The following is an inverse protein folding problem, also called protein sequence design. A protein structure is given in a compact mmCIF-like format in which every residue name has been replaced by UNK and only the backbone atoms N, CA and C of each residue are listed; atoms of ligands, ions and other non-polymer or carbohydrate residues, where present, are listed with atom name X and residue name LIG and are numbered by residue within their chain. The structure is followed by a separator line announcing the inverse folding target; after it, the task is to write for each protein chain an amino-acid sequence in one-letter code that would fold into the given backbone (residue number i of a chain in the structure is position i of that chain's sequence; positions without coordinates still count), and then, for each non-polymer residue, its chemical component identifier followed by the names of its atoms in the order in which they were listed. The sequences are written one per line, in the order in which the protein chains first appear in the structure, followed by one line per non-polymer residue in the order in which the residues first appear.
data_IF_623853364117
#
_entry.id   IF_623853364117
#
_cell.length_a   1.000
_cell.length_b   1.000
_cell.length_c   1.000
_cell.angle_alpha   90.00
_cell.angle_beta   90.00
_cell.angle_gamma   90.00
#
_symmetry.space_group_name_H-M   'P 1'
#
loop_
_entity.id
_entity.type
_entity.pdbx_description
1 polymer ?
#
# COMPACT_ATOMS: atom_id res chain seq x y z
N UNK A 1 3.66 9.52 -16.29
CA UNK A 1 1.70 9.67 -15.95
C UNK A 1 1.70 9.31 -14.13
N UNK A 2 0.75 9.57 -13.21
CA UNK A 2 0.82 9.15 -12.28
C UNK A 2 0.92 8.14 -11.79
N UNK A 3 1.22 7.85 -10.62
CA UNK A 3 1.55 6.17 -10.39
C UNK A 3 1.66 6.16 -8.83
N UNK A 4 0.90 5.33 -8.08
CA UNK A 4 1.46 4.91 -6.46
C UNK A 4 2.08 3.50 -6.21
N UNK A 5 3.22 3.93 -5.44
CA UNK A 5 4.25 2.34 -4.97
C UNK A 5 3.94 2.98 -3.53
N UNK A 6 4.08 1.48 -3.09
CA UNK A 6 4.44 1.15 -1.88
C UNK A 6 6.00 0.49 -1.58
N UNK A 7 6.94 1.02 -1.42
CA UNK A 7 7.88 0.69 -0.52
C UNK A 7 7.76 0.22 0.97
N UNK A 8 8.36 -0.94 1.25
CA UNK A 8 8.62 -1.44 2.62
C UNK A 8 9.78 -1.85 3.02
N UNK A 9 10.05 -1.54 4.47
CA UNK A 9 11.53 -1.80 5.40
C UNK A 9 11.18 -2.73 6.44
N UNK A 10 11.79 -3.76 6.20
CA UNK A 10 11.73 -4.77 7.48
C UNK A 10 13.02 -4.61 8.01
N UNK A 11 12.78 -4.86 9.32
CA UNK A 11 13.97 -5.10 10.13
C UNK A 11 13.85 -6.37 11.14
N UNK A 12 14.57 -7.31 11.57
CA UNK A 12 14.76 -8.03 11.90
C UNK A 12 15.00 -8.30 13.42
N UNK A 13 15.95 -7.66 13.61
CA UNK A 13 16.47 -6.65 15.14
C UNK A 13 15.85 -5.45 15.53
N UNK A 14 14.84 -4.82 15.86
CA UNK A 14 14.27 -3.50 16.57
C UNK A 14 15.18 -3.72 18.02
N UNK A 15 16.79 -2.98 17.24
CA UNK A 15 17.27 -1.83 18.39
C UNK A 15 16.68 -0.48 17.74
N UNK A 16 16.79 0.49 19.45
CA UNK A 16 16.91 1.49 19.94
C UNK A 16 17.47 2.58 18.36
N UNK A 17 18.75 1.77 17.52
CA UNK A 17 19.20 2.77 17.14
C UNK A 17 19.04 2.73 15.47
N UNK A 18 18.99 3.61 15.01
CA UNK A 18 19.07 3.76 13.25
C UNK A 18 19.50 2.87 12.87
N UNK A 19 18.95 2.39 11.45
CA UNK A 19 18.90 1.50 10.86
C UNK A 19 18.65 2.07 9.50
N UNK A 20 19.46 1.75 8.76
CA UNK A 20 18.96 1.96 7.41
C UNK A 20 17.80 1.19 6.96
N UNK A 21 16.74 1.66 6.12
CA UNK A 21 15.19 0.85 6.11
C UNK A 21 15.52 0.04 4.49
N UNK A 22 15.86 -0.88 4.29
CA UNK A 22 15.46 -1.78 2.74
C UNK A 22 13.91 -1.93 2.42
N UNK A 23 14.18 -2.22 1.40
CA UNK A 23 12.74 -2.89 1.00
C UNK A 23 12.54 -4.41 0.97
N UNK A 24 11.38 -4.86 0.96
CA UNK A 24 10.97 -6.40 1.53
C UNK A 24 11.58 -7.07 0.42
N UNK A 25 12.36 -6.63 -0.79
CA UNK A 25 12.68 -7.03 -1.11
C UNK A 25 14.15 -7.22 -1.56
N UNK A 26 15.15 -6.66 -0.03
CA UNK A 26 16.30 -6.32 -0.01
C UNK A 26 17.05 -5.44 -0.69
N UNK A 27 16.60 -4.48 -1.65
CA UNK A 27 16.51 -2.98 -2.03
C UNK A 27 16.65 -2.25 -0.67
N UNK A 28 17.59 -1.12 -1.09
CA UNK A 28 17.45 0.05 -0.01
C UNK A 28 15.91 0.66 0.03
N UNK A 29 15.51 1.03 0.47
CA UNK A 29 14.04 1.82 0.80
C UNK A 29 14.26 3.42 0.41
N UNK A 30 14.33 3.08 -0.88
CA UNK A 30 15.00 4.04 -1.96
C UNK A 30 13.42 4.96 -2.78
N UNK A 31 13.52 6.38 -3.00
CA UNK A 31 12.45 7.13 -3.74
C UNK A 31 12.65 6.19 -5.18
N UNK A 32 11.68 6.00 -6.11
CA UNK A 32 11.99 5.88 -7.10
C UNK A 32 12.34 7.34 -8.02
N UNK A 33 13.07 7.12 -9.41
CA UNK A 33 13.66 8.54 -10.01
C UNK A 33 12.44 9.05 -10.67
N UNK A 34 12.09 10.14 -10.35
CA UNK A 34 11.23 11.33 -11.56
C UNK A 34 11.67 12.06 -11.66
N UNK A 35 11.43 12.60 -12.76
CA UNK A 35 11.56 14.46 -13.59
C UNK A 35 11.48 15.37 -12.62
N UNK A 36 12.79 16.04 -12.46
CA UNK A 36 12.53 17.35 -11.85
C UNK A 36 11.74 18.27 -11.69
N UNK A 37 10.67 18.53 -12.52
CA UNK A 37 9.54 19.28 -12.82
C UNK A 37 8.23 18.27 -12.12
N UNK A 38 8.79 16.89 -11.57
CA UNK A 38 7.22 16.48 -11.12
C UNK A 38 7.39 16.33 -9.85
N UNK A 39 6.50 15.86 -8.60
CA UNK A 39 6.60 15.81 -7.42
C UNK A 39 6.41 14.14 -7.15
N UNK A 40 7.22 13.74 -5.81
CA UNK A 40 6.45 12.46 -5.09
C UNK A 40 5.50 13.30 -3.68
N UNK A 41 5.06 12.35 -3.50
CA UNK A 41 4.22 12.86 -1.96
C UNK A 41 4.13 11.45 -1.69
N UNK A 42 4.22 11.49 0.26
CA UNK A 42 4.08 10.30 0.98
C UNK A 42 2.46 10.45 0.66
N UNK A 43 1.71 9.51 0.91
CA UNK A 43 0.10 9.68 1.33
C UNK A 43 0.17 8.80 2.70
N UNK A 44 0.58 7.58 3.10
CA UNK A 44 0.33 7.21 3.90
C UNK A 44 1.59 6.48 4.24
N UNK A 45 1.48 5.81 6.02
CA UNK A 45 2.53 5.10 6.19
C UNK A 45 1.91 3.92 7.22
N UNK A 46 2.07 2.79 6.65
CA UNK A 46 1.67 1.29 7.39
C UNK A 46 2.68 1.13 8.45
N UNK A 47 2.56 0.44 9.24
CA UNK A 47 3.35 -0.51 10.68
C UNK A 47 3.06 -1.80 10.98
N UNK A 48 3.86 -2.47 11.20
CA UNK A 48 3.26 -3.76 11.53
C UNK A 48 4.62 -4.32 12.62
N UNK A 49 4.27 -4.32 13.78
CA UNK A 49 5.85 -5.08 15.30
C UNK A 49 4.39 -6.48 15.59
N UNK A 50 5.11 -7.26 16.03
CA UNK A 50 5.00 -8.49 16.52
C UNK A 50 5.24 -7.97 18.05
N UNK A 51 5.46 -7.13 18.56
CA UNK A 51 5.79 -6.84 20.29
C UNK A 51 4.93 -5.77 20.73
N UNK A 52 5.19 -4.53 20.50
CA UNK A 52 4.35 -3.36 20.63
C UNK A 52 4.24 -2.25 19.93
N UNK A 53 3.08 -1.78 19.64
CA UNK A 53 2.78 -0.41 19.04
C UNK A 53 3.87 0.68 19.02
N UNK A 54 4.65 1.40 18.49
CA UNK A 54 6.19 1.66 18.89
C UNK A 54 5.83 2.84 17.76
N UNK A 55 6.05 4.40 18.68
CA UNK A 55 6.26 5.34 17.24
C UNK A 55 7.23 5.15 16.17
N UNK A 56 6.90 5.34 15.03
CA UNK A 56 7.99 5.25 13.93
C UNK A 56 8.43 6.51 13.24
N UNK A 57 9.62 6.64 13.18
CA UNK A 57 10.36 7.79 12.51
C UNK A 57 10.70 7.94 11.29
N UNK A 58 10.59 8.41 9.93
CA UNK A 58 11.37 8.56 8.58
C UNK A 58 12.30 9.33 8.72
N UNK A 59 13.43 9.11 8.51
CA UNK A 59 14.34 9.99 8.03
C UNK A 59 15.02 9.89 6.65
N UNK A 60 15.57 10.92 5.94
CA UNK A 60 16.44 11.33 5.07
C UNK A 60 17.36 12.25 5.18
N UNK A 61 18.50 12.55 4.65
CA UNK A 61 19.21 13.99 4.25
C UNK A 61 18.80 14.73 3.65
N UNK A 62 17.59 14.25 2.33
CA UNK A 62 16.83 15.05 1.98
C UNK A 62 15.49 15.57 2.28
N UNK A 63 15.12 14.81 3.60
CA UNK A 63 14.01 15.59 3.91
C UNK A 63 14.29 16.99 4.98
N UNK A 64 13.36 17.96 4.86
CA UNK A 64 13.91 18.86 5.64
C UNK A 64 14.32 19.40 7.38
N UNK A 65 14.28 18.11 7.93
CA UNK A 65 14.60 18.04 9.03
C UNK A 65 15.24 16.12 9.22
N UNK A 66 16.62 15.95 9.17
CA UNK A 66 17.07 15.11 9.23
C UNK A 66 17.46 14.37 10.45
N UNK A 67 16.88 14.71 11.62
CA UNK A 67 16.99 14.42 13.14
C UNK A 67 15.41 14.18 13.58
N UNK A 68 14.53 15.20 13.03
CA UNK A 68 13.24 14.97 13.06
C UNK A 68 12.16 14.27 12.07
N UNK A 69 12.57 14.31 11.27
CA UNK A 69 11.93 13.43 10.02
C UNK A 69 10.43 13.08 10.07
N UNK A 70 9.63 12.45 9.70
CA UNK A 70 8.08 12.15 9.54
C UNK A 70 8.00 11.20 10.92
N UNK A 71 6.94 11.77 11.40
CA UNK A 71 6.78 10.63 12.98
C UNK A 71 5.46 9.84 12.54
N UNK A 72 5.30 9.11 12.70
CA UNK A 72 3.81 7.89 12.78
C UNK A 72 3.76 7.47 13.51
N UNK A 73 2.71 7.34 14.51
CA UNK A 73 2.09 7.16 15.61
C UNK A 73 0.95 6.00 15.43
N UNK A 74 1.50 5.02 15.69
CA UNK A 74 0.19 3.83 15.50
C UNK A 74 -0.29 4.10 16.61
N UNK A 75 -1.73 3.72 16.43
CA UNK A 75 -2.68 3.84 17.65
C UNK A 75 -2.39 2.52 18.62
N UNK A 76 -3.50 2.46 19.32
CA UNK A 76 -2.79 1.50 20.75
C UNK A 76 -3.29 0.25 19.89
N UNK A 77 -4.76 -0.31 18.82
CA UNK A 77 -4.43 -1.17 18.45
C UNK A 77 -4.67 -1.47 16.84
N UNK A 78 -4.59 -0.27 15.87
CA UNK A 78 -4.11 -0.58 14.69
C UNK A 78 -3.01 0.56 14.17
N UNK A 79 -2.40 0.10 13.32
CA UNK A 79 -1.82 1.29 12.40
C UNK A 79 -2.15 2.12 11.63
N UNK A 80 -2.67 3.43 12.12
CA UNK A 80 -3.98 3.87 11.09
C UNK A 80 -3.06 4.82 10.47
N UNK A 81 -2.20 4.26 8.59
CA UNK A 81 -1.28 4.87 8.28
C UNK A 81 -1.83 6.24 7.57
N UNK A 82 -2.62 6.71 7.59
CA UNK A 82 -3.07 8.09 6.96
C UNK A 82 -2.15 8.94 7.82
N UNK A 83 -1.29 9.92 7.13
CA UNK A 83 -0.44 10.85 7.24
C UNK A 83 -1.16 11.89 7.58
N UNK A 84 -1.35 12.69 8.60
CA UNK A 84 -2.13 13.85 8.58
C UNK A 84 -2.09 14.70 7.20
N UNK A 85 -3.23 15.17 6.50
CA UNK A 85 -3.75 15.90 4.75
C UNK A 85 -3.08 17.32 5.18
N UNK A 86 -3.21 18.13 6.15
CA UNK A 86 -3.23 19.60 6.24
C UNK A 86 -1.46 19.29 5.28
N UNK A 87 -0.56 18.58 5.93
CA UNK A 87 0.51 18.57 5.41
C UNK A 87 1.53 17.62 4.46
N UNK A 88 0.95 17.38 3.39
CA UNK A 88 1.87 16.22 2.33
C UNK A 88 3.05 16.51 2.39
N UNK A 89 3.85 15.53 2.92
CA UNK A 89 5.37 15.22 2.65
C UNK A 89 5.90 15.33 1.35
N UNK A 90 6.36 16.23 0.59
CA UNK A 90 7.25 16.19 -0.25
C UNK A 90 8.36 15.39 -0.53
N UNK A 91 8.57 14.70 -0.78
CA UNK A 91 9.94 13.25 -1.25
C UNK A 91 10.46 13.40 -2.10
N UNK A 92 11.68 13.36 -2.50
CA UNK A 92 12.98 13.57 -3.09
C UNK A 92 13.18 12.24 -4.34
N UNK A 93 12.89 12.77 -5.63
CA UNK A 93 13.78 11.48 -6.18
C UNK A 93 14.99 10.80 -5.82
N UNK A 94 15.09 9.18 -5.94
CA UNK A 94 16.46 8.98 -5.38
C UNK A 94 17.29 8.70 -4.09
N UNK A 95 16.63 9.49 -3.14
CA UNK A 95 16.21 9.52 -2.04
C UNK A 95 16.40 8.44 -0.85
N UNK A 96 17.01 7.92 -0.27
CA UNK A 96 17.02 6.98 0.63
C UNK A 96 16.26 6.97 1.82
N UNK A 97 15.02 6.48 2.45
CA UNK A 97 14.72 6.58 3.35
C UNK A 97 15.68 5.33 4.83
N UNK A 98 15.39 5.76 6.08
CA UNK A 98 15.72 5.71 7.21
C UNK A 98 14.95 5.66 8.13
N UNK A 99 14.16 4.28 8.26
CA UNK A 99 13.63 3.73 9.17
C UNK A 99 13.56 3.58 10.52
N UNK A 100 13.28 3.94 11.76
CA UNK A 100 13.46 4.27 13.16
C UNK A 100 12.75 3.81 13.84
N UNK A 101 12.47 3.38 15.48
CA UNK A 101 11.73 3.29 16.50
C UNK A 101 11.92 4.34 17.08
N UNK A 102 10.99 5.37 17.74
CA UNK A 102 11.12 6.75 18.71
C UNK A 102 11.49 6.12 19.91
N UNK A 103 11.49 4.96 20.13
CA UNK A 103 11.85 4.85 21.92
C UNK A 103 12.42 3.14 21.90
N UNK A 104 13.38 3.56 22.82
CA UNK A 104 14.15 2.34 23.16
C UNK A 104 13.41 1.08 23.48
N UNK A 105 14.36 -0.23 23.08
CA UNK A 105 14.21 -1.54 23.82
C UNK A 105 12.70 -1.76 23.34
N UNK A 106 12.25 -2.39 21.78
CA UNK A 106 11.78 -3.39 21.20
C UNK A 106 12.72 -4.45 20.55
N UNK A 107 12.52 -5.38 21.66
CA UNK A 107 12.34 -6.98 20.88
C UNK A 107 11.66 -7.51 19.99
N UNK A 108 12.56 -7.55 18.50
CA UNK A 108 11.19 -8.17 17.53
C UNK A 108 11.40 -7.50 16.28
N UNK A 109 10.86 -7.76 15.46
CA UNK A 109 10.56 -8.00 14.13
C UNK A 109 9.51 -6.92 13.55
N UNK A 110 9.95 -5.57 12.55
CA UNK A 110 9.01 -4.48 12.20
C UNK A 110 9.31 -4.42 10.87
N UNK A 111 8.00 -3.90 10.40
CA UNK A 111 7.64 -3.50 9.18
C UNK A 111 7.24 -2.09 8.93
N UNK A 112 7.43 -1.27 8.34
CA UNK A 112 7.02 -0.19 7.64
C UNK A 112 6.47 0.16 6.35
N UNK A 113 5.49 0.45 5.90
CA UNK A 113 5.45 0.35 4.63
C UNK A 113 4.89 1.78 3.91
N UNK A 114 5.33 2.62 3.45
CA UNK A 114 5.32 3.88 3.09
C UNK A 114 4.44 3.93 1.48
N UNK A 115 3.46 4.46 1.33
CA UNK A 115 2.43 4.42 0.08
C UNK A 115 2.93 6.33 -1.08
N UNK A 116 3.49 6.03 -1.60
CA UNK A 116 4.20 6.92 -2.24
C UNK A 116 3.30 7.48 -3.51
N UNK A 117 2.39 8.76 -3.55
CA UNK A 117 2.05 9.11 -4.96
C UNK A 117 3.12 9.60 -5.71
N UNK A 118 3.46 9.98 -7.24
CA UNK A 118 4.42 9.92 -7.47
C UNK A 118 3.32 10.55 -8.75
N UNK A 119 3.48 12.18 -9.09
CA UNK A 119 2.88 12.90 -10.29
C UNK A 119 3.17 12.74 -11.94
N UNK A 120 4.35 12.10 -11.85
CA UNK A 120 4.54 11.96 -13.15
C UNK A 120 6.35 10.87 -12.79
N UNK A 121 6.08 9.36 -12.72
CA UNK A 121 6.91 8.62 -12.90
C UNK A 121 6.89 8.09 -14.28
N UNK A 122 8.35 8.07 -14.68
CA UNK A 122 8.70 7.51 -16.25
C UNK A 122 8.20 5.83 -15.72
N UNK A 123 7.86 5.40 -17.64
CA UNK A 123 7.54 3.86 -17.82
C UNK A 123 6.52 3.63 -17.12
N UNK A 124 5.78 4.21 -15.72
CA UNK A 124 4.52 3.84 -15.08
C UNK A 124 3.33 3.99 -16.06
N UNK A 125 2.50 2.86 -16.13
CA UNK A 125 1.03 2.86 -17.12
C UNK A 125 0.35 2.37 -16.14
N UNK A 126 0.03 3.06 -14.92
CA UNK A 126 -1.18 2.55 -13.93
C UNK A 126 -2.35 3.50 -13.73
N UNK A 127 -3.75 2.64 -13.81
CA UNK A 127 -4.55 3.33 -14.33
C UNK A 127 -5.41 3.60 -12.94
N UNK A 128 -4.75 4.88 -12.70
CA UNK A 128 -5.20 5.90 -11.38
C UNK A 128 -6.75 6.54 -12.10
N UNK A 129 -7.36 6.81 -10.99
CA UNK A 129 -9.00 7.53 -11.24
C UNK A 129 -9.46 8.58 -10.40
N UNK A 130 -10.02 9.46 -10.27
CA UNK A 130 -10.70 10.17 -8.80
C UNK A 130 -12.12 9.36 -8.66
N UNK A 131 -12.81 9.28 -7.79
CA UNK A 131 -14.38 8.84 -7.42
C UNK A 131 -15.30 9.85 -8.74
N UNK A 132 -14.54 10.79 -8.89
CA UNK A 132 -15.76 11.69 -10.03
C UNK A 132 -15.59 11.15 -11.15
N UNK A 133 -14.85 10.43 -11.46
CA UNK A 133 -14.81 9.69 -12.43
C UNK A 133 -15.31 8.32 -12.80
N UNK A 134 -15.30 7.59 -11.97
CA UNK A 134 -15.76 6.14 -11.45
C UNK A 134 -17.13 6.25 -11.02
N UNK A 135 -17.49 7.04 -10.64
CA UNK A 135 -19.42 6.99 -9.60
C UNK A 135 -20.30 7.14 -10.47
N UNK A 136 -20.34 7.81 -11.52
CA UNK A 136 -21.09 8.19 -12.67
C UNK A 136 -21.25 6.41 -13.58
N UNK A 137 -20.59 5.58 -13.69
CA UNK A 137 -20.33 4.32 -14.05
C UNK A 137 -20.17 2.99 -13.38
N UNK A 138 -20.68 3.64 -12.25
CA UNK A 138 -20.81 2.06 -11.36
C UNK A 138 -22.01 1.58 -11.67
N UNK A 139 -22.02 0.37 -12.14
CA UNK A 139 -23.15 -0.72 -12.60
C UNK A 139 -23.58 -1.07 -10.98
N UNK A 140 -22.83 -2.13 -10.59
CA UNK A 140 -22.12 -3.23 -9.42
C UNK A 140 -21.10 -3.06 -8.75
N UNK A 141 -22.09 -3.35 -7.47
CA UNK A 141 -20.11 -4.19 -6.29
C UNK A 141 -19.93 -5.41 -6.49
N UNK A 142 -18.69 -5.69 -6.24
CA UNK A 142 -18.11 -6.96 -6.68
C UNK A 142 -17.43 -7.42 -5.87
N UNK A 143 -17.57 -8.36 -4.15
CA UNK A 143 -16.70 -8.74 -3.74
C UNK A 143 -16.10 -9.72 -4.39
N UNK A 144 -14.28 -9.85 -4.32
CA UNK A 144 -13.59 -10.63 -4.29
C UNK A 144 -13.05 -11.47 -3.45
N UNK A 145 -12.96 -12.65 -2.94
CA UNK A 145 -12.15 -13.51 -2.06
C UNK A 145 -10.75 -14.37 -2.52
N UNK A 146 -9.89 -13.99 -1.89
CA UNK A 146 -8.67 -14.70 -1.94
C UNK A 146 -8.03 -15.30 -0.70
N UNK A 147 -8.31 -16.57 -0.88
CA UNK A 147 -7.87 -17.41 0.14
C UNK A 147 -6.33 -17.08 0.30
N UNK A 148 -5.76 -16.74 1.79
CA UNK A 148 -4.58 -17.10 2.28
C UNK A 148 -4.46 -18.08 2.97
N UNK A 149 -3.15 -18.88 2.78
CA UNK A 149 -3.06 -20.18 3.85
C UNK A 149 -2.19 -19.54 5.21
N UNK A 150 -2.54 -20.40 6.02
CA UNK A 150 -1.67 -20.50 7.39
C UNK A 150 -0.06 -20.55 6.95
N UNK A 151 0.89 -19.50 7.76
CA UNK A 151 2.25 -19.63 7.27
C UNK A 151 2.62 -18.66 5.83
N UNK A 152 1.83 -18.42 5.31
CA UNK A 152 1.83 -18.45 3.90
C UNK A 152 2.94 -17.55 3.42
N UNK A 153 2.95 -16.36 4.09
CA UNK A 153 4.10 -15.50 3.62
C UNK A 153 5.26 -15.34 4.62
N UNK A 154 6.20 -15.07 4.17
CA UNK A 154 7.57 -15.25 4.64
C UNK A 154 7.71 -13.82 5.63
N UNK A 155 8.18 -13.41 6.81
CA UNK A 155 8.07 -12.18 7.09
C UNK A 155 9.07 -11.36 6.66
N UNK A 156 8.85 -9.67 6.38
CA UNK A 156 9.60 -8.79 5.60
C UNK A 156 9.30 -9.09 3.80
N UNK A 157 8.70 -9.69 3.85
CA UNK A 157 8.66 -10.15 2.04
C UNK A 157 7.17 -9.83 1.47
N UNK A 158 6.66 -9.56 0.39
CA UNK A 158 5.08 -9.91 -0.17
C UNK A 158 5.16 -10.79 -0.68
N UNK A 159 3.85 -11.32 -0.21
CA UNK A 159 3.50 -12.58 -0.70
C UNK A 159 2.79 -12.18 -1.92
N UNK A 160 2.48 -12.60 -2.97
CA UNK A 160 1.86 -12.44 -4.15
C UNK A 160 0.92 -13.68 -4.49
N UNK A 161 -0.55 -13.37 -4.59
CA UNK A 161 -1.75 -14.17 -4.73
C UNK A 161 -2.87 -13.54 -6.01
N UNK A 162 -2.60 -14.80 -6.96
CA UNK A 162 -3.20 -14.16 -8.35
C UNK A 162 -4.59 -14.10 -7.69
N UNK A 163 -5.40 -12.68 -8.39
CA UNK A 163 -6.75 -13.36 -8.24
C UNK A 163 -7.49 -14.35 -9.06
N UNK A 164 -7.44 -15.45 -8.30
CA UNK A 164 -8.46 -16.57 -9.17
C UNK A 164 -10.18 -16.37 -9.06
N UNK A 165 -10.39 -16.18 -10.29
CA UNK A 165 -11.34 -16.29 -10.64
C UNK A 165 -12.32 -17.86 -10.42
N UNK A 166 -12.04 -18.10 -9.72
CA UNK A 166 -12.93 -19.30 -9.80
C UNK A 166 -14.54 -19.74 -10.09
N UNK A 167 -15.24 -18.25 -9.48
CA UNK A 167 -16.39 -18.11 -10.07
C UNK A 167 -16.78 -17.03 -11.43
N UNK A 168 -17.56 -17.12 -12.14
CA UNK A 168 -17.57 -16.15 -13.13
C UNK A 168 -18.02 -14.75 -12.30
N UNK A 169 -17.07 -14.24 -11.51
CA UNK A 169 -17.73 -12.71 -10.81
C UNK A 169 -16.84 -11.57 -11.81
N UNK A 170 -15.73 -12.08 -12.72
CA UNK A 170 -15.22 -11.00 -13.65
C UNK A 170 -16.20 -11.14 -14.93
N UNK A 171 -16.29 -10.28 -15.55
CA UNK A 171 -17.10 -10.14 -16.87
C UNK A 171 -15.74 -10.06 -17.73
N UNK A 172 -15.48 -10.65 -18.86
CA UNK A 172 -14.96 -10.50 -19.96
C UNK A 172 -14.12 -9.16 -20.52
N UNK A 173 -13.37 -8.44 -20.81
CA UNK A 173 -12.70 -6.97 -20.59
C UNK A 173 -14.12 -5.92 -20.64
N UNK A 174 -14.29 -5.93 -19.09
CA UNK A 174 -14.61 -5.50 -17.92
C UNK A 174 -13.94 -4.52 -17.37
N UNK A 175 -14.21 -3.23 -17.15
CA UNK A 175 -12.78 -2.44 -15.74
C UNK A 175 -13.99 -2.68 -14.61
N UNK A 176 -12.54 -2.59 -13.90
CA UNK A 176 -13.03 -3.08 -12.45
C UNK A 176 -12.30 -1.77 -11.76
N UNK A 177 -13.15 -0.74 -10.73
CA UNK A 177 -12.26 0.31 -9.91
C UNK A 177 -12.21 -0.73 -8.43
N UNK A 178 -11.09 -0.56 -8.46
CA UNK A 178 -10.18 -1.60 -6.55
C UNK A 178 -11.26 -0.33 -5.57
N UNK A 179 -11.86 -0.27 -5.17
CA UNK A 179 -12.55 0.77 -3.55
C UNK A 179 -11.62 0.28 -2.60
N UNK A 180 -11.16 -0.90 -2.59
CA UNK A 180 -10.86 -0.97 -1.30
C UNK A 180 -10.16 -2.48 -1.19
N UNK A 181 -9.36 -2.91 0.14
CA UNK A 181 -9.00 -4.06 0.29
C UNK A 181 -8.70 -4.46 1.88
N UNK A 182 -9.43 -5.16 1.76
CA UNK A 182 -9.49 -5.84 3.49
C UNK A 182 -8.93 -7.42 3.90
N UNK A 183 -8.22 -7.46 4.84
CA UNK A 183 -8.15 -8.86 5.25
C UNK A 183 -8.22 -9.17 6.73
N UNK A 184 -8.78 -10.25 7.28
CA UNK A 184 -8.85 -10.69 8.35
C UNK A 184 -7.85 -11.49 9.18
N UNK A 185 -6.60 -11.11 8.86
CA UNK A 185 -5.79 -11.34 9.77
C UNK A 185 -4.67 -9.90 9.85
N UNK A 186 -4.28 -9.94 11.22
CA UNK A 186 -3.41 -9.12 11.15
C UNK A 186 -1.96 -9.30 10.12
N UNK A 187 -1.50 -7.82 9.25
CA UNK A 187 -0.57 -7.71 8.53
C UNK A 187 -0.55 -6.07 8.45
N UNK A 188 0.81 -5.91 7.87
CA UNK A 188 1.11 -4.57 7.49
C UNK A 188 0.01 -4.14 6.78
N UNK A 189 0.14 -4.25 5.38
CA UNK A 189 -0.23 -4.08 4.27
C UNK A 189 -0.93 -4.85 3.18
N UNK A 190 -1.97 -4.58 2.66
CA UNK A 190 -2.66 -5.52 1.35
C UNK A 190 -2.52 -4.54 0.27
N UNK A 191 -2.03 -5.42 -0.66
CA UNK A 191 -2.19 -4.00 -1.78
C UNK A 191 -2.49 -4.95 -3.35
N UNK A 192 -2.70 -4.51 -4.34
CA UNK A 192 -3.08 -4.83 -5.28
C UNK A 192 -1.79 -4.41 -6.45
N UNK A 193 -1.52 -5.30 -6.98
CA UNK A 193 -0.34 -5.30 -8.05
C UNK A 193 -1.00 -6.05 -9.46
N UNK A 194 -0.59 -5.05 -10.52
CA UNK A 194 -0.70 -5.72 -12.29
C UNK A 194 -0.05 -4.81 -13.32
N UNK A 195 -0.31 -5.24 -14.29
CA UNK A 195 -0.19 -4.57 -15.79
C UNK A 195 -0.98 -3.47 -15.39
N UNK A 196 -2.06 -3.33 -14.96
CA UNK A 196 -3.12 -1.94 -14.95
C UNK A 196 -2.43 -0.90 -13.90
N UNK A 197 -1.81 -1.80 -12.62
CA UNK A 197 -1.06 -0.80 -11.62
C UNK A 197 0.28 -0.30 -12.31
N UNK A 198 0.84 -0.59 -13.44
CA UNK A 198 2.10 -0.60 -14.21
C UNK A 198 2.88 -1.49 -12.87
N UNK A 199 2.47 -2.35 -12.84
CA UNK A 199 3.22 -3.52 -11.36
C UNK A 199 3.87 -2.62 -10.60
N UNK A 200 3.10 -1.75 -10.07
CA UNK A 200 3.47 -1.26 -8.70
C UNK A 200 2.58 -1.54 -7.90
N UNK A 201 3.06 -1.51 -6.44
CA UNK A 201 1.93 -2.19 -5.52
C UNK A 201 0.96 -1.28 -4.77
N UNK A 202 -0.06 -1.19 -5.09
CA UNK A 202 -0.66 -0.16 -4.16
C UNK A 202 -1.84 -0.81 -2.99
N UNK A 203 -1.10 -0.20 -2.40
CA UNK A 203 -1.72 -0.71 -0.73
C UNK A 203 -2.33 -0.34 0.23
N UNK A 204 -3.38 -0.60 0.66
CA UNK A 204 -4.23 -0.15 2.19
C UNK A 204 -3.73 -0.96 3.19
N UNK A 205 -3.81 -0.18 4.20
CA UNK A 205 -3.25 -0.71 5.69
C UNK A 205 -4.43 -2.10 5.94
N UNK A 206 -3.29 -3.25 6.03
CA UNK A 206 -3.63 -4.47 6.61
C UNK A 206 -4.51 -4.69 7.63
N UNK A 207 -4.61 -3.45 8.61
CA UNK A 207 -5.36 -3.57 9.91
C UNK A 207 -6.78 -2.64 9.96
N UNK A 208 -6.81 -2.24 8.86
CA UNK A 208 -8.00 -1.46 9.04
C UNK A 208 -9.43 -2.32 9.39
N UNK A 209 -10.73 -1.54 9.77
CA UNK A 209 -11.78 -2.11 10.12
C UNK A 209 -12.11 -2.58 9.14
N UNK A 210 -13.08 -3.57 8.82
CA UNK A 210 -13.63 -3.61 6.98
C UNK A 210 -14.39 -2.78 6.66
N UNK A 211 -15.07 -1.73 7.26
CA UNK A 211 -15.66 -0.66 6.71
C UNK A 211 -14.76 0.02 5.84
N UNK A 212 -13.70 -0.09 6.78
CA UNK A 212 -12.68 1.84 6.24
C UNK A 212 -12.19 1.02 5.31
N UNK A 213 -11.40 -0.35 5.23
CA UNK A 213 -10.76 -0.97 4.38
C UNK A 213 -11.30 -1.47 3.00
N UNK A 214 -13.06 -1.57 2.89
CA UNK A 214 -13.57 -1.71 1.63
C UNK A 214 -13.80 -0.28 1.34
N UNK A 215 -13.34 0.94 1.82
CA UNK A 215 -13.37 2.16 0.71
C UNK A 215 -12.00 2.42 1.26
N UNK A 216 -11.12 2.19 1.23
CA UNK A 216 -9.89 3.36 1.41
C UNK A 216 -9.10 3.98 0.42
N UNK A 217 -9.61 3.67 -0.60
CA UNK A 217 -8.78 4.19 -1.60
C UNK A 217 -9.96 5.36 -2.29
N UNK A 218 -11.07 5.00 -2.05
CA UNK A 218 -12.07 6.33 -2.25
C UNK A 218 -11.77 7.25 -0.66
N UNK A 219 -11.83 6.82 0.25
CA UNK A 219 -11.36 7.50 0.90
C UNK A 219 -10.21 8.94 0.73
N UNK A 220 -8.89 7.94 0.31
CA UNK A 220 -7.32 8.51 -0.21
C UNK A 220 -7.70 9.50 -1.24
N UNK A 221 -8.70 9.13 -2.07
CA UNK A 221 -9.41 10.57 -3.04
C UNK A 221 -9.65 11.46 -2.51
N UNK A 222 -10.98 10.81 -1.83
CA UNK A 222 -12.05 12.66 -1.24
C UNK A 222 -10.71 13.12 -0.24
N UNK A 223 -9.21 12.87 0.23
CA UNK A 223 -8.85 13.37 1.56
C UNK A 223 -7.57 13.91 0.73
N UNK A 224 -7.35 13.33 -0.40
CA UNK A 224 -6.24 14.49 -1.16
C UNK A 224 -6.37 14.61 -2.32
N UNK A 225 -7.33 14.91 -3.18
CA UNK A 225 -8.07 15.18 -4.47
C UNK A 225 -7.47 14.93 -5.27
N UNK A 226 -6.40 13.39 -5.16
CA UNK A 226 -5.90 12.82 -6.33
C UNK A 226 -5.98 11.69 -6.72
N UNK A 227 -6.06 11.33 -8.08
CA UNK A 227 -6.84 10.11 -8.44
C UNK A 227 -5.93 9.00 -7.72
N UNK A 228 -6.49 8.11 -7.23
CA UNK A 228 -5.81 7.20 -6.19
C UNK A 228 -6.74 5.96 -5.87
N UNK A 229 -7.54 6.03 -6.93
CA UNK A 229 -8.55 4.50 -7.05
C UNK A 229 -7.83 3.88 -8.57
N UNK A 230 -7.35 2.51 -8.28
CA UNK A 230 -6.91 1.63 -9.26
C UNK A 230 -8.13 1.28 -10.24
N UNK A 231 -7.66 1.13 -11.33
CA UNK A 231 -8.70 0.31 -12.46
C UNK A 231 -8.25 -0.58 -12.80
N UNK A 232 -8.76 -2.12 -12.98
CA UNK A 232 -8.35 -3.67 -13.41
C UNK A 232 -9.23 -3.63 -14.29
N UNK A 233 -8.45 -4.29 -15.74
CA UNK A 233 -9.65 -4.97 -16.92
C UNK A 233 -9.26 -6.13 -16.07
N UNK A 234 -10.58 -7.20 -16.47
CA UNK A 234 -10.62 -8.16 -16.37
C UNK A 234 -9.65 -9.04 -17.10
N UNK A 235 -9.75 -8.63 -18.60
CA UNK A 235 -8.47 -9.40 -19.43
C UNK A 235 -6.74 -9.60 -18.78
N UNK A 236 -7.06 -8.80 -18.06
CA UNK A 236 -5.58 -8.74 -16.57
C UNK A 236 -5.70 -9.67 -15.91
N UNK A 237 -7.04 -10.12 -15.33
CA UNK A 237 -7.32 -10.91 -13.78
C UNK A 237 -6.09 -12.04 -13.97
N UNK A 238 -5.78 -12.55 -14.53
CA UNK A 238 -4.53 -13.59 -14.83
C UNK A 238 -3.11 -13.00 -14.28
N UNK A 239 -3.05 -12.00 -14.47
CA UNK A 239 -1.64 -11.16 -13.69
C UNK A 239 -1.52 -10.05 -13.25
N UNK A 240 -3.24 -10.31 -12.46
CA UNK A 240 -3.52 -9.14 -11.38
C UNK A 240 -3.26 -10.15 -10.21
N UNK A 241 -2.17 -9.52 -9.18
CA UNK A 241 -2.32 -10.16 -7.54
C UNK A 241 -2.57 -9.37 -6.85
N UNK A 242 -2.86 -9.82 -5.59
CA UNK A 242 -3.17 -9.77 -4.12
C UNK A 242 -2.02 -9.85 -3.30
N UNK A 243 -1.47 -8.65 -3.13
CA UNK A 243 -0.42 -9.32 -2.36
C UNK A 243 -0.33 -8.45 -0.94
N UNK A 244 0.26 -9.47 -0.23
CA UNK A 244 0.26 -8.78 1.98
C UNK A 244 1.44 -8.85 2.09
N UNK A 245 1.84 -8.40 3.31
CA UNK A 245 3.34 -7.88 3.72
C UNK A 245 3.06 -8.04 5.00
N UNK A 246 3.65 -8.42 5.84
CA UNK A 246 3.84 -8.00 7.23
C UNK A 246 5.36 -8.26 7.88
N UNK A 247 5.44 -8.28 9.27
CA UNK A 247 6.37 -8.33 10.69
C UNK A 247 6.75 -10.06 10.80
N UNK A 248 5.85 -11.01 10.44
CA UNK A 248 5.75 -12.28 10.71
C UNK A 248 4.65 -13.23 9.37
N UNK A 249 4.88 -14.27 9.57
CA UNK A 249 4.18 -15.02 8.46
C UNK A 249 2.57 -15.27 9.35
N UNK A 250 2.14 -15.29 8.58
CA UNK A 250 0.10 -15.45 8.95
C UNK A 250 -0.20 -16.35 10.22
N UNK A 251 -0.79 -16.25 10.96
CA UNK A 251 -0.93 -17.19 12.17
C UNK A 251 -1.53 -18.25 11.42
N UNK A 252 -2.92 -17.86 11.02
CA UNK A 252 -4.07 -18.71 10.68
C UNK A 252 -4.44 -18.46 9.53
N UNK A 253 -5.22 -19.65 8.49
CA UNK A 253 -5.67 -18.92 7.57
C UNK A 253 -6.52 -17.73 7.37
N UNK A 254 -6.59 -17.13 6.09
CA UNK A 254 -7.37 -16.11 6.31
C UNK A 254 -7.70 -15.69 5.19
N UNK A 255 -8.82 -14.78 4.15
CA UNK A 255 -9.25 -14.45 3.49
C UNK A 255 -8.82 -12.73 2.85
N UNK A 256 -8.64 -12.42 2.26
CA UNK A 256 -8.47 -11.27 1.37
C UNK A 256 -9.56 -10.93 1.00
N UNK A 257 -9.97 -9.72 0.75
CA UNK A 257 -11.67 -9.20 0.32
C UNK A 257 -10.76 -7.98 -0.94
N UNK A 258 -11.20 -8.08 -1.81
CA UNK A 258 -11.04 -7.35 -2.94
C UNK A 258 -12.31 -6.42 -2.83
N UNK A 259 -12.90 -5.09 -2.94
CA UNK A 259 -14.18 -4.45 -2.94
C UNK A 259 -13.88 -3.82 -4.85
N UNK A 260 -14.68 -4.22 -5.41
CA UNK A 260 -14.37 -3.54 -7.39
C UNK A 260 -15.87 -3.53 -7.23
N UNK A 261 -15.85 -2.05 -8.05
CA UNK A 261 -17.16 -1.58 -8.74
C UNK A 261 -16.92 -1.85 -10.13
N UNK A 262 -17.65 -2.37 -10.72
CA UNK A 262 -17.88 -3.08 -11.73
C UNK A 262 -18.34 -1.67 -12.90
N UNK A 263 -17.57 -1.31 -14.22
CA UNK A 263 -18.10 -0.12 -14.67
C UNK A 263 -19.04 -0.28 -15.66
N UNK A 264 -19.70 0.84 -16.52
CA UNK A 264 -20.90 0.18 -17.38
C UNK A 264 -19.80 0.32 -19.16
N UNK A 265 -18.48 1.12 -18.67
CA UNK A 265 -17.37 0.89 -20.06
C UNK A 265 -16.35 1.17 -19.64
N UNK A 266 -15.12 0.85 -20.60
CA UNK A 266 -14.13 0.58 -20.06
C UNK A 266 -13.44 1.80 -19.99
N UNK A 267 -12.37 2.59 -19.27
CA UNK A 267 -11.68 4.22 -18.69
C UNK A 267 -10.17 3.91 -19.37
N UNK A 268 -10.28 4.36 -20.76
CA UNK A 268 -8.81 4.20 -21.64
C UNK A 268 -7.65 4.88 -20.65
#
# INVERSE_FOLDING_TARGET
MPAIDTIASFQTTVASTLAAGVMATGDPAAIRNFPASAKAELLAAFYDDVTTALPWRVRSPLLHDNVRGIQVYPGATAPEGLIPFDVRQELHAQDELVFELSTAAATGKALAALLIYYHQLPGAAARLFGIGDIAPLVKNLKPVSVAVGAGANTAGQWYDLVITTTEDLLHANTDYAVLGLTFDQAVAAVAVKGIDTGNLRIAAPGKLAAVDGARYFVKLNQLTGLPTIPVINAANAGSTFISIISSAATGAAGTVQLILAELSQNLG
#
